data_IF_280602360025
#
_entry.id   IF_280602360025
#
_cell.length_a   1.000
_cell.length_b   1.000
_cell.length_c   1.000
_cell.angle_alpha   90.00
_cell.angle_beta   90.00
_cell.angle_gamma   90.00
#
_symmetry.space_group_name_H-M   'P 1'
#
loop_
_entity.id
_entity.type
_entity.pdbx_description
1 polymer ?
#
# COMPACT_ATOMS: atom_id res chain seq x y z
N UNK A 1 64.63 -2.37 -21.23
CA UNK A 1 63.30 -2.67 -20.70
C UNK A 1 62.72 -1.99 -19.50
N UNK A 2 63.09 -0.63 -19.91
CA UNK A 2 61.87 0.89 -19.35
C UNK A 2 60.64 1.41 -19.87
N UNK A 3 59.99 0.82 -20.98
CA UNK A 3 59.05 1.36 -21.47
C UNK A 3 57.04 0.78 -20.74
N UNK A 4 58.22 -0.22 -20.18
CA UNK A 4 56.35 -0.97 -19.84
C UNK A 4 56.08 -0.44 -18.51
N UNK A 5 57.23 0.52 -18.09
CA UNK A 5 57.18 1.06 -16.48
C UNK A 5 56.51 2.42 -16.75
N UNK A 6 57.11 2.98 -17.67
CA UNK A 6 56.61 4.52 -18.00
C UNK A 6 54.43 4.44 -18.48
N UNK A 7 53.81 3.17 -18.97
CA UNK A 7 52.76 2.61 -19.02
C UNK A 7 52.11 2.76 -18.42
N UNK A 8 52.66 1.79 -17.24
CA UNK A 8 52.23 1.45 -16.02
C UNK A 8 51.88 2.65 -15.21
N UNK A 9 53.25 3.56 -15.33
CA UNK A 9 52.51 4.62 -14.50
C UNK A 9 51.77 5.64 -14.68
N UNK A 10 51.70 6.09 -16.00
CA UNK A 10 50.67 7.42 -16.97
C UNK A 10 49.05 6.12 -16.58
N UNK A 11 49.24 5.26 -16.54
CA UNK A 11 48.22 3.98 -16.44
C UNK A 11 47.66 5.04 -15.53
N UNK A 12 48.38 4.60 -14.16
CA UNK A 12 47.79 4.32 -12.72
C UNK A 12 47.15 5.90 -12.88
N UNK A 13 48.15 7.03 -13.21
CA UNK A 13 47.86 8.73 -13.09
C UNK A 13 46.76 9.44 -13.95
N UNK A 14 46.14 8.87 -14.94
CA UNK A 14 45.11 8.50 -15.45
C UNK A 14 43.75 8.25 -14.90
N UNK A 15 44.19 6.98 -14.15
CA UNK A 15 43.01 5.90 -13.36
C UNK A 15 42.66 7.17 -12.01
N UNK A 16 44.04 7.58 -11.51
CA UNK A 16 43.92 8.79 -10.24
C UNK A 16 43.25 9.59 -10.97
N UNK A 17 43.77 10.15 -11.77
CA UNK A 17 42.71 11.41 -12.33
C UNK A 17 41.41 11.66 -12.26
N UNK A 18 41.28 10.08 -13.27
CA UNK A 18 39.83 9.75 -13.44
C UNK A 18 38.98 9.95 -12.18
N UNK A 19 39.59 8.95 -10.93
CA UNK A 19 39.09 8.72 -9.87
C UNK A 19 38.75 10.26 -9.41
N UNK A 20 39.20 11.07 -9.21
CA UNK A 20 39.55 12.42 -8.45
C UNK A 20 38.70 12.80 -9.15
N UNK A 21 38.38 13.17 -10.97
CA UNK A 21 37.17 14.27 -11.48
C UNK A 21 35.44 13.42 -11.35
N UNK A 22 35.77 11.84 -11.61
CA UNK A 22 34.59 11.10 -11.00
C UNK A 22 34.47 11.53 -9.61
N UNK A 23 35.02 11.96 -8.46
CA UNK A 23 34.34 12.07 -6.73
C UNK A 23 34.35 13.87 -6.63
N UNK A 24 34.81 14.23 -7.73
CA UNK A 24 34.50 15.87 -7.41
C UNK A 24 33.30 16.08 -7.88
N UNK A 25 32.86 15.74 -9.36
CA UNK A 25 32.04 16.13 -10.38
C UNK A 25 30.83 15.46 -10.58
N UNK A 26 31.19 13.77 -9.59
CA UNK A 26 29.98 13.21 -9.87
C UNK A 26 30.30 11.98 -8.40
N UNK A 27 29.88 12.66 -6.91
CA UNK A 27 30.21 11.78 -5.98
C UNK A 27 29.34 10.58 -5.43
N UNK A 28 28.15 10.62 -6.09
CA UNK A 28 27.17 10.17 -6.18
C UNK A 28 27.19 8.54 -7.43
N UNK A 29 28.11 8.65 -8.38
CA UNK A 29 28.33 7.73 -9.12
C UNK A 29 28.14 6.27 -9.21
N UNK A 30 28.70 5.97 -8.63
CA UNK A 30 28.62 4.13 -7.88
C UNK A 30 27.31 3.92 -7.76
N UNK A 31 26.87 5.04 -6.55
CA UNK A 31 25.50 4.74 -6.09
C UNK A 31 24.56 5.08 -7.38
N UNK A 32 24.66 5.96 -7.81
CA UNK A 32 23.70 6.30 -9.29
C UNK A 32 23.36 5.02 -10.29
N UNK A 33 25.06 4.39 -10.05
CA UNK A 33 25.52 3.38 -11.38
C UNK A 33 24.43 2.09 -10.83
N UNK A 34 24.88 1.49 -9.39
CA UNK A 34 24.14 0.62 -8.58
C UNK A 34 22.13 0.92 -8.64
N UNK A 35 21.82 1.99 -8.53
CA UNK A 35 20.65 2.42 -8.69
C UNK A 35 20.24 1.91 -9.78
N UNK A 36 20.80 2.99 -10.69
CA UNK A 36 20.43 2.20 -12.14
C UNK A 36 20.04 1.08 -12.91
N UNK A 37 21.12 -0.09 -12.31
CA UNK A 37 21.73 -1.33 -12.07
C UNK A 37 20.10 -2.25 -11.14
N UNK A 38 19.73 -1.80 -10.22
CA UNK A 38 18.59 -1.93 -9.55
C UNK A 38 17.55 -1.65 -10.90
N UNK A 39 17.17 -0.72 -11.18
CA UNK A 39 15.87 -0.06 -12.01
C UNK A 39 16.26 -0.97 -13.72
N UNK A 40 16.93 -1.51 -14.12
CA UNK A 40 17.07 -2.12 -15.06
C UNK A 40 16.50 -3.67 -14.64
N UNK A 41 17.41 -4.45 -13.64
CA UNK A 41 16.75 -5.55 -13.20
C UNK A 41 15.63 -5.59 -13.05
N UNK A 42 14.77 -4.82 -12.67
CA UNK A 42 13.42 -4.80 -12.35
C UNK A 42 12.41 -4.79 -13.46
N UNK A 43 12.87 -3.99 -14.87
CA UNK A 43 12.25 -3.77 -15.77
C UNK A 43 12.44 -4.52 -16.46
N UNK A 44 13.73 -6.01 -16.47
CA UNK A 44 13.77 -6.88 -16.99
C UNK A 44 12.74 -7.66 -16.29
N UNK A 45 12.80 -7.87 -15.40
CA UNK A 45 11.56 -8.82 -14.53
C UNK A 45 10.43 -8.76 -15.01
N UNK A 46 9.67 -6.94 -14.97
CA UNK A 46 8.37 -6.73 -15.26
C UNK A 46 7.89 -7.26 -16.76
N UNK A 47 9.23 -7.29 -17.81
CA UNK A 47 9.21 -7.63 -18.85
C UNK A 47 8.90 -8.82 -19.17
N UNK A 48 9.71 -9.73 -18.55
CA UNK A 48 9.56 -11.21 -18.03
C UNK A 48 8.37 -11.74 -17.27
N UNK A 49 7.76 -11.15 -16.45
CA UNK A 49 6.45 -11.14 -16.04
C UNK A 49 5.71 -11.41 -17.64
N UNK A 50 5.69 -10.02 -17.94
CA UNK A 50 4.95 -9.99 -19.06
C UNK A 50 5.13 -10.90 -20.39
N UNK A 51 6.20 -11.47 -20.69
CA UNK A 51 6.87 -12.77 -21.13
C UNK A 51 5.58 -14.16 -21.03
N UNK A 52 5.79 -14.45 -19.72
CA UNK A 52 5.71 -15.82 -19.04
C UNK A 52 4.22 -16.33 -18.74
N UNK A 53 3.32 -15.06 -19.46
CA UNK A 53 1.95 -15.33 -19.94
C UNK A 53 1.04 -15.64 -18.58
N UNK A 54 1.60 -15.52 -17.45
CA UNK A 54 0.96 -15.60 -16.28
C UNK A 54 0.67 -14.48 -15.51
N UNK A 55 -0.09 -13.77 -15.64
CA UNK A 55 -0.06 -12.43 -14.38
C UNK A 55 -0.10 -12.54 -12.97
N UNK A 56 0.90 -11.37 -12.89
CA UNK A 56 0.86 -11.92 -11.58
C UNK A 56 0.81 -10.26 -10.19
N UNK A 57 -0.49 -10.05 -9.85
CA UNK A 57 -1.21 -8.81 -9.32
C UNK A 57 -0.57 -8.82 -7.98
N UNK A 58 -0.05 -7.52 -7.42
CA UNK A 58 0.37 -7.70 -6.22
C UNK A 58 -0.67 -8.39 -4.77
N UNK A 59 -1.89 -8.73 -4.83
CA UNK A 59 -2.47 -9.25 -4.15
C UNK A 59 -1.38 -11.12 -4.61
N UNK A 60 -1.65 -11.41 -5.31
CA UNK A 60 -0.72 -12.96 -5.54
C UNK A 60 0.36 -13.00 -5.44
N UNK A 61 1.14 -12.14 -5.20
CA UNK A 61 2.57 -11.61 -4.24
C UNK A 61 2.41 -11.59 -3.23
N UNK A 62 1.25 -11.14 -2.29
CA UNK A 62 0.61 -11.11 -1.18
C UNK A 62 0.67 -12.70 -0.82
N UNK A 63 -0.47 -13.17 -1.55
CA UNK A 63 -0.52 -14.61 -0.86
C UNK A 63 0.85 -15.59 -0.62
N UNK A 64 1.81 -15.63 -1.99
CA UNK A 64 2.96 -16.35 -2.15
C UNK A 64 3.99 -15.76 -0.75
N UNK A 65 4.01 -14.55 -0.58
CA UNK A 65 4.54 -14.20 0.59
C UNK A 65 4.00 -14.97 1.89
N UNK A 66 2.52 -14.82 1.98
CA UNK A 66 1.94 -15.95 2.96
C UNK A 66 2.53 -17.07 3.43
N UNK A 67 2.56 -17.92 2.07
CA UNK A 67 2.72 -18.75 1.76
C UNK A 67 4.44 -19.66 2.40
N UNK A 68 5.34 -18.35 1.85
CA UNK A 68 6.89 -18.62 2.39
C UNK A 68 7.19 -18.08 2.97
N UNK A 69 6.65 -16.93 4.08
CA UNK A 69 6.83 -16.49 5.10
C UNK A 69 5.74 -16.17 6.37
N UNK A 70 4.87 -17.10 6.59
CA UNK A 70 3.99 -17.37 7.48
C UNK A 70 3.73 -16.26 8.57
N UNK A 71 4.24 -16.83 9.58
CA UNK A 71 5.11 -16.36 10.71
C UNK A 71 5.92 -15.04 10.91
N UNK A 72 6.24 -14.57 9.87
CA UNK A 72 6.55 -13.13 9.64
C UNK A 72 5.51 -12.17 9.89
N UNK A 73 6.11 -11.13 11.10
CA UNK A 73 5.01 -10.00 11.32
C UNK A 73 5.05 -9.07 9.74
N UNK A 74 3.61 -9.11 9.41
CA UNK A 74 3.39 -7.90 8.13
C UNK A 74 3.07 -6.73 8.40
N UNK A 75 1.87 -7.07 9.64
CA UNK A 75 1.86 -5.28 10.27
C UNK A 75 1.93 -5.75 12.06
N UNK A 76 2.23 -4.67 12.51
CA UNK A 76 2.24 -3.97 13.52
C UNK A 76 1.55 -2.89 13.96
N UNK A 77 0.73 -3.18 14.62
CA UNK A 77 -0.46 -1.93 14.46
C UNK A 77 -0.72 -1.58 16.23
N UNK A 78 -0.28 -0.91 16.50
CA UNK A 78 -0.70 -0.43 18.16
C UNK A 78 -0.41 -1.48 19.11
N UNK A 79 1.36 -2.09 18.29
CA UNK A 79 2.03 -3.01 19.33
C UNK A 79 1.25 -4.01 19.62
N UNK A 80 0.63 -4.69 18.45
CA UNK A 80 -0.08 -5.59 18.00
C UNK A 80 0.60 -6.00 16.78
N UNK A 81 1.18 -7.75 16.57
CA UNK A 81 1.75 -8.26 15.62
C UNK A 81 0.61 -9.11 15.17
N UNK A 82 0.72 -8.68 13.49
CA UNK A 82 -0.36 -9.61 12.70
C UNK A 82 0.68 -10.31 11.65
N UNK A 83 0.72 -11.08 11.66
CA UNK A 83 1.14 -12.23 10.79
C UNK A 83 1.12 -11.97 9.33
N UNK A 84 1.83 -12.46 7.80
CA UNK A 84 1.22 -13.32 7.16
C UNK A 84 0.40 -13.69 6.97
N UNK A 85 0.35 -14.64 7.62
CA UNK A 85 -0.50 -16.07 7.86
C UNK A 85 -1.92 -15.72 8.37
N UNK A 86 -2.10 -14.02 9.58
CA UNK A 86 -3.13 -14.16 10.17
C UNK A 86 -3.77 -13.10 8.99
N UNK A 87 -3.27 -12.27 8.03
CA UNK A 87 -3.51 -11.33 7.38
C UNK A 87 -4.38 -12.42 6.22
N UNK A 88 -4.02 -13.20 5.84
CA UNK A 88 -3.71 -14.50 4.90
C UNK A 88 -5.24 -14.99 5.13
N UNK A 89 -5.68 -15.49 6.42
CA UNK A 89 -6.21 -15.91 7.05
C UNK A 89 -7.96 -15.31 7.27
N UNK A 90 -7.23 -14.06 7.73
CA UNK A 90 -8.90 -12.99 8.28
C UNK A 90 -9.03 -12.48 6.52
N UNK A 91 -8.35 -12.26 5.91
CA UNK A 91 -8.60 -11.80 4.45
C UNK A 91 -9.35 -12.68 3.49
N UNK A 92 -9.39 -14.20 4.00
CA UNK A 92 -9.64 -15.94 3.02
C UNK A 92 -11.60 -15.74 4.16
N UNK A 93 -11.45 -15.12 5.42
CA UNK A 93 -12.73 -14.86 6.14
C UNK A 93 -13.64 -13.80 5.16
N UNK A 94 -12.78 -12.43 5.06
CA UNK A 94 -13.53 -11.15 4.44
C UNK A 94 -14.46 -11.93 3.57
N UNK A 95 -13.12 -12.10 2.31
CA UNK A 95 -13.87 -12.91 1.33
C UNK A 95 -15.45 -13.81 1.12
N UNK A 96 -14.89 -14.91 1.82
CA UNK A 96 -15.96 -16.28 2.40
C UNK A 96 -17.80 -15.19 2.79
N UNK A 97 -17.48 -14.11 3.68
CA UNK A 97 -18.38 -13.38 4.07
C UNK A 97 -19.07 -12.92 2.97
N UNK A 98 -18.55 -12.21 2.40
CA UNK A 98 -18.80 -11.20 1.14
C UNK A 98 -19.44 -12.06 0.33
N UNK A 99 -18.82 -13.20 -0.08
CA UNK A 99 -19.96 -14.29 -1.57
C UNK A 99 -20.83 -14.85 -0.70
N UNK A 100 -20.93 -15.25 0.78
CA UNK A 100 -22.08 -16.08 1.19
C UNK A 100 -23.43 -15.12 1.05
N UNK A 101 -22.93 -14.20 1.76
CA UNK A 101 -23.80 -13.22 2.00
C UNK A 101 -24.09 -12.21 0.18
N UNK A 102 -23.68 -12.54 -0.40
CA UNK A 102 -24.04 -11.61 -1.74
C UNK A 102 -23.80 -10.54 -2.28
N UNK A 103 -22.79 -9.93 -0.87
CA UNK A 103 -22.13 -8.53 -1.33
C UNK A 103 -21.03 -8.12 -1.77
N UNK A 104 -20.48 -8.93 -2.74
CA UNK A 104 -19.72 -9.00 -3.51
C UNK A 104 -18.85 -10.35 -4.40
N UNK A 105 -19.32 -9.53 -5.62
CA UNK A 105 -18.89 -10.91 -6.71
C UNK A 105 -17.85 -10.53 -7.54
N UNK A 106 -17.14 -11.41 -8.74
CA UNK A 106 -16.35 -10.86 -9.15
C UNK A 106 -16.43 -10.01 -10.17
N UNK A 107 -15.46 -8.79 -10.50
CA UNK A 107 -15.95 -7.69 -11.43
C UNK A 107 -16.46 -6.23 -10.74
N UNK A 108 -17.33 -6.68 -9.61
CA UNK A 108 -18.38 -5.52 -8.73
C UNK A 108 -16.99 -4.48 -8.46
N UNK A 109 -17.05 -3.56 -8.05
CA UNK A 109 -16.37 -2.14 -7.15
C UNK A 109 -17.56 -2.69 -5.64
N UNK A 110 -16.27 -2.26 -4.96
CA UNK A 110 -16.66 -2.22 -3.46
C UNK A 110 -15.97 -0.78 -2.81
N UNK A 111 -16.40 -0.22 -1.93
CA UNK A 111 -15.93 1.43 -1.78
C UNK A 111 -15.63 1.23 -0.10
N UNK A 112 -14.69 1.40 0.21
CA UNK A 112 -14.44 1.66 1.73
C UNK A 112 -14.37 3.17 2.47
N UNK A 113 -14.69 3.21 2.96
CA UNK A 113 -14.69 3.75 4.07
C UNK A 113 -14.12 4.08 5.31
N UNK A 114 -13.21 3.88 5.60
CA UNK A 114 -12.35 2.84 6.92
C UNK A 114 -10.75 4.05 7.39
N UNK A 115 -10.27 3.82 8.71
CA UNK A 115 -9.37 4.71 8.57
C UNK A 115 -8.14 3.35 8.79
N UNK A 116 -6.96 3.95 9.22
CA UNK A 116 -6.03 3.04 8.86
C UNK A 116 -6.20 2.10 10.45
N UNK A 117 -6.19 0.69 9.85
CA UNK A 117 -6.42 0.16 10.84
C UNK A 117 -5.95 -1.48 9.94
N UNK A 118 -5.80 -2.73 10.64
CA UNK A 118 -5.51 -3.88 10.23
C UNK A 118 -6.76 -4.64 9.52
N UNK A 119 -8.35 -4.32 10.13
CA UNK A 119 -9.36 -4.77 8.83
C UNK A 119 -9.36 -3.80 7.60
N UNK A 120 -8.69 -2.71 7.73
CA UNK A 120 -8.58 -2.12 6.26
C UNK A 120 -7.91 -2.84 5.00
N UNK A 121 -6.86 -3.17 5.40
CA UNK A 121 -5.94 -3.86 4.44
C UNK A 121 -6.68 -5.96 4.13
N UNK A 122 -7.46 -6.23 5.77
CA UNK A 122 -7.73 -7.97 5.25
C UNK A 122 -9.02 -7.29 4.71
N UNK A 123 -10.07 -6.33 4.94
CA UNK A 123 -11.27 -6.30 3.71
C UNK A 123 -10.76 -6.16 2.79
N UNK A 124 -9.52 -5.19 2.45
CA UNK A 124 -9.20 -4.69 0.91
C UNK A 124 -8.47 -5.76 0.38
N UNK A 125 -7.93 -7.02 0.89
CA UNK A 125 -7.17 -8.00 0.29
C UNK A 125 -8.81 -9.17 0.02
N UNK A 126 -9.18 -9.29 1.02
CA UNK A 126 -10.54 -10.14 1.04
C UNK A 126 -11.32 -9.92 -0.16
N UNK A 127 -11.79 -8.37 -0.33
CA UNK A 127 -12.75 -8.18 -1.84
C UNK A 127 -11.62 -8.64 -3.02
N UNK A 128 -10.38 -8.40 -2.89
CA UNK A 128 -9.46 -8.72 -4.17
C UNK A 128 -9.46 -10.11 -4.55
N UNK A 129 -9.46 -10.84 -3.32
CA UNK A 129 -9.79 -12.53 -3.19
C UNK A 129 -11.00 -12.94 -4.13
N UNK A 130 -12.09 -11.85 -3.84
CA UNK A 130 -12.94 -12.55 -4.91
C UNK A 130 -12.94 -11.76 -6.46
N UNK A 131 -11.92 -11.01 -6.66
CA UNK A 131 -12.01 -10.29 -8.18
C UNK A 131 -12.59 -9.01 -8.27
N UNK A 132 -12.95 -8.65 -6.94
CA UNK A 132 -13.65 -7.22 -7.05
C UNK A 132 -12.55 -6.17 -7.25
N UNK A 133 -12.88 -4.94 -7.86
CA UNK A 133 -11.92 -3.39 -7.71
C UNK A 133 -12.43 -2.74 -6.18
N UNK A 134 -11.49 -2.29 -5.65
CA UNK A 134 -12.00 -1.49 -4.38
C UNK A 134 -12.17 -0.06 -4.80
N UNK A 135 -12.88 1.09 -4.37
CA UNK A 135 -13.05 2.29 -4.22
C UNK A 135 -12.74 2.61 -2.95
N UNK A 136 -11.51 3.57 -2.90
CA UNK A 136 -10.98 4.48 -1.43
C UNK A 136 -11.62 5.64 -1.23
N UNK A 137 -12.63 5.44 -0.03
CA UNK A 137 -13.24 6.28 0.08
C UNK A 137 -11.94 7.38 1.26
N UNK A 138 -12.47 8.96 0.97
CA UNK A 138 -11.24 10.06 1.98
C UNK A 138 -12.09 9.54 2.72
N UNK A 139 -11.61 9.76 4.12
CA UNK A 139 -12.31 9.83 5.25
C UNK A 139 -12.90 11.10 6.26
N UNK A 140 -12.55 11.98 5.13
CA UNK A 140 -12.79 13.15 5.71
C UNK A 140 -14.25 13.88 4.45
N UNK A 141 -14.86 13.04 3.27
CA UNK A 141 -15.89 13.55 2.54
C UNK A 141 -16.89 13.36 3.46
N UNK A 142 -18.04 13.79 2.89
CA UNK A 142 -19.42 13.91 4.06
C UNK A 142 -20.66 13.78 3.43
N UNK A 143 -21.65 13.30 3.65
CA UNK A 143 -22.90 14.06 2.77
C UNK A 143 -23.22 14.19 1.31
N UNK A 144 -23.35 14.59 0.53
CA UNK A 144 -23.98 15.09 -0.76
C UNK A 144 -22.25 14.46 -1.91
N UNK A 145 -20.95 14.79 -1.52
CA UNK A 145 -19.97 14.84 -1.51
C UNK A 145 -19.65 13.08 -1.81
N UNK A 146 -19.93 12.59 -0.69
CA UNK A 146 -19.76 11.15 -0.12
C UNK A 146 -21.10 10.14 -1.44
N UNK A 147 -22.17 10.54 -1.27
CA UNK A 147 -22.74 10.02 -2.25
C UNK A 147 -22.66 10.25 -3.91
N UNK A 148 -21.95 10.81 -4.41
CA UNK A 148 -21.21 11.18 -5.58
C UNK A 148 -19.88 10.41 -5.82
N UNK A 149 -19.93 10.13 -4.90
CA UNK A 149 -18.81 9.09 -5.19
C UNK A 149 -18.74 7.58 -5.73
N UNK A 150 -19.97 6.98 -5.54
CA UNK A 150 -20.52 5.86 -5.62
C UNK A 150 -20.77 5.89 -7.33
N UNK A 151 -21.92 6.97 -7.38
CA UNK A 151 -22.03 7.81 -8.58
C UNK A 151 -21.02 6.95 -10.16
N UNK A 152 -19.58 7.54 -9.21
CA UNK A 152 -17.99 7.64 -10.05
C UNK A 152 -17.81 6.72 -10.28
N UNK A 153 -17.73 5.25 -9.43
CA UNK A 153 -17.05 3.89 -9.06
C UNK A 153 -18.10 2.98 -9.43
N UNK A 154 -19.62 3.39 -9.78
CA UNK A 154 -20.51 2.11 -9.88
C UNK A 154 -20.54 1.39 -8.91
N UNK A 155 -19.85 1.92 -7.30
CA UNK A 155 -19.89 0.91 -6.05
C UNK A 155 -21.34 0.38 -5.79
N UNK A 156 -22.07 -0.70 -5.30
CA UNK A 156 -23.00 -1.11 -4.63
C UNK A 156 -22.83 -1.43 -3.18
N UNK A 157 -21.68 -1.67 -2.76
CA UNK A 157 -21.52 -2.30 -1.52
C UNK A 157 -20.38 -0.95 -0.80
N UNK A 158 -20.46 -0.80 0.18
CA UNK A 158 -19.92 0.23 1.34
C UNK A 158 -19.08 -0.75 2.11
N UNK A 159 -18.23 -0.58 2.58
CA UNK A 159 -17.51 -1.05 4.09
C UNK A 159 -17.18 0.20 4.62
N UNK A 160 -17.92 0.30 5.94
CA UNK A 160 -17.57 1.61 6.91
C UNK A 160 -16.74 0.86 8.21
N UNK A 161 -15.75 1.53 8.55
CA UNK A 161 -14.59 1.34 9.90
C UNK A 161 -15.67 2.02 10.61
N UNK A 162 -15.50 1.11 11.74
CA UNK A 162 -16.55 1.36 13.13
C UNK A 162 -16.63 2.79 13.85
N UNK A 163 -14.80 3.54 13.72
CA UNK A 163 -14.92 4.71 13.95
C UNK A 163 -15.82 6.47 13.06
N UNK A 164 -16.20 5.72 11.79
CA UNK A 164 -16.84 6.65 10.99
C UNK A 164 -18.31 6.42 10.35
N UNK A 165 -18.79 5.03 11.44
CA UNK A 165 -19.95 4.59 10.62
C UNK A 165 -21.44 5.73 11.18
N UNK A 166 -20.76 6.26 12.45
CA UNK A 166 -21.58 7.72 13.18
C UNK A 166 -21.95 9.00 12.21
N UNK A 167 -20.70 8.77 10.99
CA UNK A 167 -20.99 9.92 10.18
C UNK A 167 -21.41 9.76 8.87
N UNK A 168 -22.36 8.71 9.01
CA UNK A 168 -23.28 7.75 7.77
C UNK A 168 -24.71 8.31 8.36
N UNK A 169 -24.92 8.35 9.87
CA UNK A 169 -26.24 8.29 9.84
C UNK A 169 -27.18 9.54 8.98
N UNK A 170 -27.22 10.23 8.74
CA UNK A 170 -27.54 11.14 7.86
C UNK A 170 -28.03 10.76 6.32
N UNK A 171 -27.24 10.01 5.88
CA UNK A 171 -27.27 9.62 4.39
C UNK A 171 -27.62 8.02 4.42
N UNK A 172 -27.72 7.53 5.74
CA UNK A 172 -28.64 6.14 5.65
C UNK A 172 -29.52 5.73 4.83
N UNK A 173 -30.57 6.96 5.01
CA UNK A 173 -31.43 6.69 4.28
C UNK A 173 -31.06 6.46 2.39
N UNK A 174 -30.27 7.70 2.15
CA UNK A 174 -29.99 8.02 1.05
C UNK A 174 -29.18 6.78 0.43
N UNK A 175 -28.57 6.10 0.82
CA UNK A 175 -27.55 5.21 0.90
C UNK A 175 -28.81 4.21 0.31
N UNK A 176 -29.56 3.80 1.27
CA UNK A 176 -30.66 2.54 1.31
C UNK A 176 -31.55 3.01 0.05
N UNK A 177 -32.13 4.18 -0.42
CA UNK A 177 -32.81 4.70 -1.41
C UNK A 177 -32.06 4.33 -2.99
N UNK A 178 -30.66 4.60 -2.82
CA UNK A 178 -29.61 4.02 -3.66
C UNK A 178 -29.29 2.36 -3.91
N UNK A 179 -30.21 1.71 -2.83
CA UNK A 179 -29.41 -0.10 -3.02
C UNK A 179 -28.04 0.25 -3.23
N UNK A 180 -27.53 0.82 -2.07
CA UNK A 180 -26.41 0.63 -1.26
C UNK A 180 -26.70 -0.21 -0.10
N UNK A 181 -25.75 -1.67 -0.34
CA UNK A 181 -25.56 -2.09 0.84
C UNK A 181 -24.58 -1.98 1.90
N UNK A 182 -24.88 -1.53 3.00
CA UNK A 182 -23.90 -1.58 4.11
C UNK A 182 -23.26 -2.29 4.92
N UNK A 183 -22.15 -1.92 5.15
CA UNK A 183 -21.29 -3.30 6.27
C UNK A 183 -20.26 -2.38 7.09
N UNK A 184 -20.83 -2.19 8.18
CA UNK A 184 -20.18 -1.69 9.32
C UNK A 184 -18.57 -3.04 9.91
N UNK A 185 -17.89 -2.30 10.56
CA UNK A 185 -16.21 -3.77 10.46
C UNK A 185 -16.59 -3.06 12.29
N UNK A 186 -17.86 -3.99 12.97
CA UNK A 186 -18.14 -4.06 13.87
C UNK A 186 -18.79 -5.26 14.52
N UNK A 187 -19.02 -5.70 16.03
CA UNK A 187 -19.11 -6.92 16.35
C UNK A 187 -21.36 -6.67 16.01
N UNK A 188 -21.59 -5.27 16.90
CA UNK A 188 -23.15 -5.08 16.65
C UNK A 188 -23.37 -3.94 16.17
N UNK A 189 -24.33 -3.67 15.69
CA UNK A 189 -24.67 -2.59 15.06
C UNK A 189 -26.60 -2.38 15.44
N UNK A 190 -27.07 -0.83 16.16
CA UNK A 190 -28.10 -0.98 16.01
C UNK A 190 -29.07 -0.05 15.13
N UNK A 191 -28.30 0.57 14.18
CA UNK A 191 -28.55 1.62 13.16
C UNK A 191 -29.38 0.33 12.07
N UNK A 192 -30.24 0.95 11.72
CA UNK A 192 -31.61 -0.09 10.54
C UNK A 192 -30.83 0.15 9.19
N UNK A 193 -30.77 -1.29 8.61
CA UNK A 193 -30.29 -1.38 7.07
C UNK A 193 -28.33 -1.42 6.72
N UNK A 194 -27.96 -1.70 8.26
CA UNK A 194 -26.45 -2.15 7.92
C UNK A 194 -26.08 -2.86 8.65
N UNK A 195 -25.35 -3.96 7.73
CA UNK A 195 -24.48 -5.44 8.54
C UNK A 195 -24.01 -5.02 8.70
N UNK A 196 -23.55 -6.35 9.92
CA UNK A 196 -21.82 -6.65 10.82
C UNK A 196 -20.81 -7.24 9.78
N UNK A 197 -19.88 -6.62 10.24
CA UNK A 197 -18.95 -7.78 9.53
C UNK A 197 -18.02 -8.31 10.40
N UNK A 198 -17.83 -7.99 11.58
CA UNK A 198 -16.96 -8.92 12.77
C UNK A 198 -17.51 -10.45 13.15
N UNK A 199 -18.83 -9.99 13.87
CA UNK A 199 -19.64 -11.02 13.70
C UNK A 199 -19.95 -12.31 12.83
N UNK A 200 -19.58 -12.03 12.08
CA UNK A 200 -19.55 -13.47 10.44
C UNK A 200 -18.06 -13.69 10.34
N UNK A 201 -17.14 -12.96 10.81
CA UNK A 201 -15.78 -13.60 10.36
C UNK A 201 -15.34 -14.28 11.43
N UNK A 202 -15.83 -14.69 12.73
CA UNK A 202 -15.62 -15.79 13.76
C UNK A 202 -15.92 -17.50 13.41
N UNK A 203 -17.00 -17.44 12.39
CA UNK A 203 -17.77 -18.45 12.33
C UNK A 203 -17.04 -18.90 10.53
N UNK A 204 -16.50 -18.25 9.51
CA UNK A 204 -16.37 -17.76 8.06
C UNK A 204 -15.02 -18.53 7.76
N UNK A 205 -15.50 -19.54 7.51
CA UNK A 205 -13.92 -20.62 6.78
C UNK A 205 -12.73 -19.80 6.44
N UNK A 206 -11.73 -20.10 6.55
CA UNK A 206 -10.10 -19.66 6.92
C UNK A 206 -9.65 -20.10 5.58
N UNK A 207 -10.21 -21.05 4.87
CA UNK A 207 -9.45 -21.39 3.27
C UNK A 207 -9.55 -20.71 2.24
N UNK A 208 -8.37 -20.42 1.55
CA UNK A 208 -8.14 -20.12 0.91
C UNK A 208 -9.15 -19.99 -0.73
N UNK A 209 -9.58 -18.71 -1.00
CA UNK A 209 -10.58 -18.80 -2.20
C UNK A 209 -9.74 -19.05 -3.26
N UNK A 210 -10.31 -20.06 -4.25
CA UNK A 210 -9.62 -20.28 -5.88
C UNK A 210 -9.20 -19.37 -6.25
N UNK A 211 -7.97 -19.04 -6.75
CA UNK A 211 -7.00 -18.45 -7.79
C UNK A 211 -7.60 -17.71 -8.96
N UNK A 212 -8.82 -18.75 -9.67
CA UNK A 212 -9.08 -18.81 -10.55
C UNK A 212 -10.33 -17.07 -10.57
N UNK A 213 -10.62 -17.03 -9.36
CA UNK A 213 -11.73 -16.11 -8.49
C UNK A 213 -11.14 -14.61 -9.08
N UNK A 214 -9.73 -14.42 -8.71
CA UNK A 214 -9.04 -13.17 -8.83
C UNK A 214 -8.20 -12.96 -9.69
N UNK A 215 -8.14 -14.18 -10.97
CA UNK A 215 -7.26 -14.33 -12.05
C UNK A 215 -7.54 -12.88 -13.05
N UNK A 216 -6.44 -12.13 -13.84
CA UNK A 216 -6.75 -11.41 -14.77
C UNK A 216 -6.25 -11.57 -15.49
N UNK A 217 -6.84 -11.20 -16.95
CA UNK A 217 -6.47 -11.65 -18.37
C UNK A 217 -5.25 -10.38 -18.82
N UNK A 218 -5.53 -8.98 -17.97
CA UNK A 218 -4.91 -7.80 -18.91
C UNK A 218 -4.19 -7.24 -16.98
N UNK A 219 -2.82 -6.68 -17.00
CA UNK A 219 -2.73 -5.50 -16.06
C UNK A 219 -3.01 -4.22 -16.56
N UNK A 220 -3.91 -3.97 -17.48
CA UNK A 220 -4.58 -2.62 -17.60
C UNK A 220 -6.04 -2.57 -16.78
N UNK A 221 -6.36 -3.77 -16.20
CA UNK A 221 -7.18 -3.83 -16.01
C UNK A 221 -7.40 -2.82 -14.57
N UNK A 222 -8.41 -1.61 -14.18
CA UNK A 222 -8.81 -1.26 -13.31
C UNK A 222 -9.05 -2.25 -11.93
N UNK A 223 -8.31 -1.98 -10.85
CA UNK A 223 -8.16 -2.53 -9.46
C UNK A 223 -8.64 -1.80 -8.13
N UNK A 224 -8.14 -0.43 -8.29
CA UNK A 224 -8.41 0.49 -7.45
C UNK A 224 -9.37 1.66 -7.65
N UNK A 225 -10.24 2.17 -7.12
CA UNK A 225 -10.27 3.93 -7.56
C UNK A 225 -9.90 4.56 -6.05
N UNK A 226 -9.63 5.68 -6.39
CA UNK A 226 -8.98 6.81 -5.42
C UNK A 226 -9.40 7.71 -5.24
N UNK A 227 -10.50 8.25 -4.63
CA UNK A 227 -11.12 9.95 -4.51
C UNK A 227 -9.79 10.61 -4.01
N UNK A 228 -9.57 12.02 -5.19
CA UNK A 228 -9.15 13.39 -4.77
C UNK A 228 -10.68 14.11 -4.67
N UNK A 229 -9.78 14.74 -3.91
CA UNK A 229 -10.50 16.42 -4.08
C UNK A 229 -10.29 17.15 -5.01
N UNK A 230 -11.05 16.94 -6.33
CA UNK A 230 -11.41 17.70 -7.70
C UNK A 230 -11.12 18.89 -7.33
N UNK A 231 -10.90 19.86 -8.60
CA UNK A 231 -10.87 20.92 -9.00
C UNK A 231 -12.09 22.09 -9.44
N UNK A 232 -13.10 20.94 -9.31
CA UNK A 232 -14.39 21.30 -9.39
C UNK A 232 -15.24 21.30 -8.16
N UNK A 233 -14.60 21.11 -6.69
CA UNK A 233 -15.23 20.92 -5.68
C UNK A 233 -15.54 19.51 -5.01
N UNK A 234 -16.28 18.89 -6.11
CA UNK A 234 -16.66 17.65 -5.94
C UNK A 234 -15.70 16.19 -6.20
N UNK A 235 -15.15 15.04 -5.69
CA UNK A 235 -14.70 14.33 -5.27
C UNK A 235 -14.19 13.86 -6.78
N UNK A 236 -13.58 13.11 -7.24
CA UNK A 236 -12.89 12.42 -8.87
C UNK A 236 -12.31 11.34 -8.55
N UNK A 237 -12.38 10.20 -9.52
CA UNK A 237 -12.06 8.84 -9.12
C UNK A 237 -10.36 8.94 -10.04
N UNK A 238 -9.72 8.59 -9.27
CA UNK A 238 -8.51 8.16 -10.20
C UNK A 238 -8.24 6.84 -10.37
N UNK A 239 -8.71 6.08 -11.18
CA UNK A 239 -8.39 4.97 -11.58
C UNK A 239 -7.19 4.20 -11.50
N UNK A 240 -6.84 3.36 -11.02
CA UNK A 240 -5.66 2.55 -10.61
C UNK A 240 -5.77 0.82 -11.42
N UNK A 241 -5.10 0.80 -12.30
CA UNK A 241 -4.56 -0.40 -12.95
C UNK A 241 -3.88 -1.45 -12.17
N UNK A 242 -3.98 -2.62 -12.56
CA UNK A 242 -2.92 -3.61 -11.65
C UNK A 242 -1.23 -3.45 -12.22
N UNK A 243 -1.07 -2.78 -13.65
CA UNK A 243 0.21 -2.59 -13.92
C UNK A 243 0.46 -1.15 -12.91
N UNK A 244 0.06 -0.05 -12.63
CA UNK A 244 0.42 1.07 -11.73
C UNK A 244 0.43 0.08 -10.40
N UNK A 245 -0.26 -0.27 -10.07
CA UNK A 245 -0.09 -1.04 -8.46
C UNK A 245 1.18 -1.85 -8.11
N UNK A 246 1.33 -2.73 -9.69
CA UNK A 246 2.62 -3.62 -9.31
C UNK A 246 4.09 -2.49 -9.64
N UNK A 247 3.86 -1.53 -10.43
CA UNK A 247 5.25 -0.55 -10.54
C UNK A 247 5.23 -0.07 -9.41
N UNK A 248 3.61 0.53 -8.22
CA UNK A 248 4.69 1.58 -7.45
C UNK A 248 4.66 0.01 -6.09
N UNK A 249 4.63 -1.00 -5.81
CA UNK A 249 4.99 -2.01 -5.08
C UNK A 249 6.40 -2.31 -5.82
N UNK A 250 7.02 -2.07 -6.71
CA UNK A 250 8.46 -1.90 -6.45
C UNK A 250 9.19 -1.30 -6.45
N UNK A 251 8.65 0.07 -5.35
CA UNK A 251 9.36 1.33 -5.00
C UNK A 251 10.34 0.96 -4.09
N UNK A 252 10.27 0.21 -2.90
CA UNK A 252 11.18 -0.07 -2.00
C UNK A 252 12.31 -0.68 -2.28
N UNK A 253 12.00 -1.97 -3.06
CA UNK A 253 12.92 -2.58 -3.80
C UNK A 253 14.13 -1.94 -4.60
N UNK A 254 13.22 -0.83 -5.53
CA UNK A 254 14.41 -0.50 -6.45
C UNK A 254 15.21 0.56 -5.70
N UNK A 255 14.96 1.45 -4.49
CA UNK A 255 15.98 2.20 -3.50
C UNK A 255 16.65 1.20 -2.12
N UNK A 256 16.97 -0.39 -2.93
CA UNK A 256 17.00 -0.89 -1.92
C UNK A 256 17.11 -1.51 -0.75
N UNK A 257 15.24 -1.82 -0.42
CA UNK A 257 14.91 -2.17 0.92
C UNK A 257 14.62 -3.67 0.53
N UNK A 258 14.86 -4.44 2.06
CA UNK A 258 14.99 -6.00 1.52
C UNK A 258 13.54 -6.52 2.53
N UNK A 259 13.94 -7.79 2.46
CA UNK A 259 12.92 -8.20 3.63
C UNK A 259 13.20 -7.81 5.24
N UNK A 260 14.33 -7.38 6.00
CA UNK A 260 14.45 -7.14 6.88
C UNK A 260 14.45 -5.51 7.27
N UNK A 261 13.93 -5.05 6.53
CA UNK A 261 13.41 -3.39 6.96
C UNK A 261 12.01 -3.37 7.36
N UNK A 262 11.88 -2.49 8.13
CA UNK A 262 10.76 -1.97 8.68
C UNK A 262 10.28 -0.79 8.49
N UNK A 263 8.72 -0.96 7.97
CA UNK A 263 8.46 0.49 6.83
C UNK A 263 7.49 1.13 8.06
N UNK A 264 7.69 2.24 8.49
CA UNK A 264 7.02 3.31 8.63
C UNK A 264 5.50 3.86 8.32
N UNK A 265 3.97 3.70 7.99
CA UNK A 265 3.32 3.71 7.45
C UNK A 265 2.45 4.83 8.59
N UNK A 266 2.45 5.80 8.18
CA UNK A 266 1.69 7.16 8.95
C UNK A 266 0.88 8.15 7.95
N UNK A 267 0.90 7.31 6.70
CA UNK A 267 0.09 8.47 5.46
C UNK A 267 -1.45 7.48 5.36
N UNK A 268 -2.44 8.31 5.16
CA UNK A 268 -4.17 7.29 4.85
C UNK A 268 -4.06 5.96 4.10
N UNK A 269 -4.26 5.34 4.35
CA UNK A 269 -4.22 3.91 3.16
C UNK A 269 -5.35 4.20 1.93
N UNK A 270 -5.86 4.70 2.57
CA UNK A 270 -7.21 5.56 1.18
C UNK A 270 -6.46 6.34 0.36
N UNK A 271 -5.17 6.66 0.56
CA UNK A 271 -4.26 7.57 -1.09
C UNK A 271 -3.14 6.14 -1.17
N UNK A 272 -3.06 6.34 -2.45
CA UNK A 272 -1.81 5.96 -3.44
C UNK A 272 -0.40 5.14 -2.44
N UNK A 273 0.16 6.88 -1.83
CA UNK A 273 1.72 6.46 -1.54
C UNK A 273 1.19 5.60 0.03
N UNK A 274 0.37 5.30 1.01
CA UNK A 274 0.29 4.70 1.87
C UNK A 274 0.14 2.89 1.24
N UNK A 275 -0.74 2.85 0.35
CA UNK A 275 -1.52 1.36 -0.07
C UNK A 275 -0.76 0.93 -0.75
N UNK A 276 -0.39 1.60 -1.93
CA UNK A 276 0.76 1.13 -3.29
C UNK A 276 1.77 0.73 -3.05
N UNK A 277 2.37 2.09 -2.46
CA UNK A 277 3.59 2.14 -2.22
C UNK A 277 4.14 1.59 -1.07
N UNK A 278 3.45 2.04 0.00
CA UNK A 278 3.77 1.36 1.08
C UNK A 278 3.28 0.05 1.52
N UNK A 279 2.31 -0.42 1.40
CA UNK A 279 1.51 -2.10 2.14
C UNK A 279 2.15 -2.39 0.78
N UNK A 280 2.11 -2.12 -0.84
CA UNK A 280 2.60 -3.14 -1.82
C UNK A 280 4.03 -3.03 -1.62
N UNK A 281 4.72 -2.19 -1.19
CA UNK A 281 5.90 -2.10 -1.18
C UNK A 281 7.15 -3.28 -0.08
N UNK A 282 5.92 -3.49 0.79
CA UNK A 282 6.58 -4.15 2.19
C UNK A 282 6.08 -5.84 1.78
N UNK A 283 4.85 -5.42 0.71
CA UNK A 283 4.77 -7.17 0.25
C UNK A 283 5.77 -7.93 -0.87
N UNK A 284 6.27 -6.61 -1.56
CA UNK A 284 7.10 -6.94 -2.63
C UNK A 284 8.61 -7.35 -1.87
N UNK A 285 8.82 -6.80 -1.09
CA UNK A 285 10.27 -7.07 -0.34
C UNK A 285 10.25 -8.17 0.51
N UNK A 286 8.75 -8.68 1.69
CA UNK A 286 8.40 -9.57 2.12
C UNK A 286 9.53 -8.85 3.31
N UNK A 287 8.54 -7.43 4.04
CA UNK A 287 9.01 -7.03 5.04
C UNK A 287 8.12 -6.58 6.09
N UNK A 288 8.46 -5.92 7.68
CA UNK A 288 7.19 -5.48 8.32
C UNK A 288 6.92 -3.94 8.19
N UNK A 289 5.46 -4.18 8.12
CA UNK A 289 5.36 -2.41 8.11
C UNK A 289 4.72 -2.57 9.81
N UNK A 290 4.85 -1.12 10.08
CA UNK A 290 4.32 -0.22 11.52
C UNK A 290 3.25 0.63 11.07
N UNK A 291 1.94 -0.27 11.02
CA UNK A 291 0.93 0.88 10.74
C UNK A 291 0.63 1.67 11.84
N UNK A 292 0.48 3.14 11.73
CA UNK A 292 0.12 3.92 12.73
C UNK A 292 -1.35 5.03 12.24
N UNK A 293 -2.21 4.42 12.66
CA UNK A 293 -4.12 5.13 12.89
C UNK A 293 -3.74 6.41 12.06
N UNK A 294 -2.95 7.43 12.92
CA UNK A 294 -2.97 9.08 12.24
C UNK A 294 -1.56 9.38 12.81
N UNK A 295 -1.14 10.36 11.40
CA UNK A 295 0.39 10.93 11.65
C UNK A 295 0.28 11.53 13.09
N UNK A 296 1.45 11.31 13.61
CA UNK A 296 1.92 12.52 14.74
C UNK A 296 3.05 13.05 14.95
N UNK A 297 3.04 13.51 14.78
CA UNK A 297 4.75 14.84 14.63
C UNK A 297 5.89 14.77 15.61
N UNK A 298 4.97 14.62 17.06
CA UNK A 298 5.68 14.65 18.34
C UNK A 298 6.00 12.95 18.54
N UNK A 299 5.19 11.82 17.94
CA UNK A 299 5.55 10.53 18.32
C UNK A 299 6.25 9.42 17.17
N UNK A 300 6.56 10.71 16.32
CA UNK A 300 7.05 9.71 14.98
C UNK A 300 8.56 9.36 15.27
N UNK A 301 9.41 10.01 15.84
CA UNK A 301 10.61 9.55 16.27
C UNK A 301 10.83 8.82 17.22
N UNK A 302 9.83 8.50 18.36
CA UNK A 302 9.95 7.75 19.22
C UNK A 302 9.01 6.60 18.76
N UNK A 303 8.48 6.35 17.92
CA UNK A 303 7.70 5.01 17.19
C UNK A 303 8.41 4.36 16.11
N UNK A 304 9.55 5.56 15.65
CA UNK A 304 10.43 5.00 14.63
C UNK A 304 11.60 4.09 15.44
N UNK A 305 12.00 5.07 16.83
CA UNK A 305 12.71 3.58 17.69
C UNK A 305 12.22 2.74 18.11
N UNK A 306 10.73 3.07 18.91
CA UNK A 306 10.25 1.66 19.39
C UNK A 306 10.61 0.31 18.96
N UNK A 307 10.15 0.60 17.00
CA UNK A 307 9.86 -0.69 15.98
C UNK A 307 11.32 -0.79 15.25
N UNK A 308 11.95 0.15 15.57
CA UNK A 308 13.63 -0.40 14.78
C UNK A 308 13.06 0.04 13.14
N UNK A 309 12.41 1.18 12.76
CA UNK A 309 12.22 1.40 12.13
C UNK A 309 13.09 1.59 10.75
N UNK A 310 13.13 1.47 9.87
CA UNK A 310 14.20 1.83 8.70
C UNK A 310 13.69 2.80 7.39
N UNK A 311 12.86 2.62 6.75
CA UNK A 311 11.85 3.38 5.84
C UNK A 311 10.62 3.25 6.61
N UNK A 312 10.28 4.94 5.84
CA UNK A 312 9.38 5.65 5.70
C UNK A 312 9.07 6.74 4.71
N UNK A 313 8.01 6.95 4.29
CA UNK A 313 7.45 7.65 3.21
C UNK A 313 7.54 8.90 3.37
N UNK A 314 8.13 9.60 2.44
CA UNK A 314 7.86 11.31 2.63
C UNK A 314 6.84 11.69 1.70
N UNK A 315 6.27 12.68 1.63
CA UNK A 315 5.29 13.48 1.06
C UNK A 315 5.32 14.86 1.97
N UNK A 316 5.30 15.94 0.77
CA UNK A 316 4.88 17.46 0.93
C UNK A 316 5.63 17.73 2.92
N UNK A 317 4.69 18.33 3.23
CA UNK A 317 4.98 18.94 4.85
C UNK A 317 5.84 17.87 5.73
N UNK A 318 5.50 16.38 5.37
CA UNK A 318 5.79 15.76 6.65
C UNK A 318 7.33 15.79 6.80
N UNK A 319 8.43 16.33 6.33
CA UNK A 319 9.49 16.41 6.97
C UNK A 319 9.72 17.82 7.46
N UNK A 320 9.09 18.54 7.87
CA UNK A 320 9.01 20.07 8.10
C UNK A 320 8.20 20.21 9.38
N UNK A 321 7.12 19.36 9.37
CA UNK A 321 6.47 19.31 10.92
C UNK A 321 7.52 18.32 11.33
N UNK A 322 8.24 17.10 11.13
CA UNK A 322 9.61 16.34 12.01
C UNK A 322 10.77 17.52 12.09
N UNK A 323 11.03 18.02 11.52
CA UNK A 323 12.08 19.29 11.46
C UNK A 323 12.18 20.33 12.62
N UNK A 324 11.18 20.64 12.78
CA UNK A 324 10.39 21.01 14.03
C UNK A 324 9.98 20.96 14.84
N UNK A 325 10.49 19.83 15.33
CA UNK A 325 10.01 18.90 16.39
C UNK A 325 11.45 19.52 17.49
N UNK A 326 10.72 19.34 18.62
CA UNK A 326 12.27 19.63 19.59
C UNK A 326 13.40 18.76 19.30
N UNK A 327 14.64 19.14 19.58
CA UNK A 327 15.87 18.30 19.18
C UNK A 327 16.15 17.75 20.56
N UNK A 328 16.20 16.18 19.75
CA UNK A 328 16.18 14.96 20.74
C UNK A 328 17.52 14.42 19.99
N UNK A 329 18.87 14.41 20.77
CA UNK A 329 20.05 13.44 20.30
C UNK A 329 19.97 12.41 20.06
N UNK A 330 20.32 11.69 19.07
CA UNK A 330 19.99 10.01 18.94
C UNK A 330 21.03 9.73 17.47
N UNK A 331 21.54 8.85 17.47
CA UNK A 331 22.43 7.86 16.26
C UNK A 331 21.11 6.91 15.30
N UNK A 332 20.70 7.43 14.46
CA UNK A 332 19.94 6.73 13.39
C UNK A 332 20.33 6.38 11.64
N UNK A 333 19.95 5.29 11.02
CA UNK A 333 20.67 5.53 9.89
C UNK A 333 18.91 5.42 8.95
N UNK A 334 18.13 5.94 9.00
CA UNK A 334 16.73 5.88 7.71
C UNK A 334 16.94 5.88 6.55
N UNK A 335 16.70 5.07 5.94
CA UNK A 335 15.75 5.75 4.17
C UNK A 335 14.98 5.84 4.28
N UNK A 336 15.53 7.00 3.28
CA UNK A 336 13.96 8.78 3.16
C UNK A 336 13.91 7.44 1.57
N UNK A 337 12.56 7.69 1.65
CA UNK A 337 11.95 7.45 0.33
C UNK A 337 11.04 8.41 -0.66
N UNK A 338 11.17 9.07 -1.49
CA UNK A 338 10.86 10.57 -1.70
C UNK A 338 9.90 10.26 -2.68
N UNK A 339 8.27 10.28 -2.45
CA UNK A 339 7.32 10.26 -3.14
C UNK A 339 7.22 11.40 -3.47
N UNK A 340 6.99 11.41 -4.92
CA UNK A 340 7.14 12.48 -6.14
C UNK A 340 5.09 12.59 -5.95
N UNK A 341 4.20 13.74 -5.61
CA UNK A 341 2.58 13.78 -6.15
C UNK A 341 2.50 13.95 -7.49
N UNK A 342 2.02 12.96 -7.71
CA UNK A 342 1.58 12.76 -9.14
C UNK A 342 1.52 14.81 -9.53
N UNK A 343 2.44 14.81 -10.46
CA UNK A 343 2.07 15.95 -11.30
C UNK A 343 1.30 16.00 -12.35
N UNK A 344 -0.30 16.57 -12.26
CA UNK A 344 -0.87 16.54 -12.66
C UNK A 344 -1.55 15.78 -14.01
#
# INVERSE_FOLDING_TARGET
>A
MLLPLVWVTAIAAGLLALLLVQKLFFPYFWSDLVFISRLLRYGIRLEVYKKRSKVVTVLDRFVQQAARIPDKPFIIYEGISYTYEDVEERSNRVAHVFQQRGAARRGDTVALLMSNEPDFICVWFGLCKLGCSVAFLNTNIRSRSLLHCFGCCGARTLVVGADLLDTLEDILPSLKQDNINVWAVKMECSLPGVETLLDKLQQAPEDPIPAEQRAVTSLKTPTLYIFTSGTTGLPKAAIITHLQSVKAAGGFWAYGGCSSDVIYISLPLYHSAASLIGIGGTIEIGATCVLKKKFSASQFWGDCRKFNVTIFQYIGELCRYLCNQPKVIFHFSIILVISYPNQK
#
